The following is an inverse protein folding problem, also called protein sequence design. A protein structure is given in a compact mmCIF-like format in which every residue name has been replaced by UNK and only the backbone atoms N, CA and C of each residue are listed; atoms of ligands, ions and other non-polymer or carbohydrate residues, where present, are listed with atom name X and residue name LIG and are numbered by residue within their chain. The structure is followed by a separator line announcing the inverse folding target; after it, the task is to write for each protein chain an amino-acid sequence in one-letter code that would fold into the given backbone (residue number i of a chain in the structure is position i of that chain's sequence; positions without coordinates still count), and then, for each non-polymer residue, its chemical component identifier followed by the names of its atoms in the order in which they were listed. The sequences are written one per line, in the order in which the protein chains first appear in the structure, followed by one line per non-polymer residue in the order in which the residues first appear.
data_IF_928972419907
#
_entry.id   IF_928972419907
#
_cell.length_a   1.000
_cell.length_b   1.000
_cell.length_c   1.000
_cell.angle_alpha   90.00
_cell.angle_beta   90.00
_cell.angle_gamma   90.00
#
_symmetry.space_group_name_H-M   'P 1'
#
loop_
_entity.id
_entity.type
_entity.pdbx_description
1 polymer ?
#
# COMPACT_ATOMS: atom_id res chain seq x y z
N UNK A 1 54.63 -11.57 -58.08
CA UNK A 1 54.27 -12.37 -56.97
C UNK A 1 53.26 -13.83 -57.44
N UNK A 2 53.55 -14.65 -56.54
CA UNK A 2 53.30 -16.32 -57.20
C UNK A 2 51.26 -16.26 -57.20
N UNK A 3 50.56 -16.50 -57.98
CA UNK A 3 48.82 -16.77 -58.13
C UNK A 3 48.92 -17.22 -56.85
N UNK A 4 49.39 -18.95 -56.31
CA UNK A 4 49.21 -19.63 -55.72
C UNK A 4 49.91 -19.02 -54.04
N UNK A 5 50.58 -17.99 -53.65
CA UNK A 5 50.77 -17.20 -52.25
C UNK A 5 49.54 -15.95 -52.43
N UNK A 6 48.69 -15.43 -53.42
CA UNK A 6 48.15 -15.19 -53.60
C UNK A 6 46.65 -15.42 -53.38
N UNK A 7 46.65 -16.61 -53.65
CA UNK A 7 45.25 -17.31 -53.16
C UNK A 7 45.65 -17.86 -51.31
N UNK A 8 46.63 -18.13 -51.06
CA UNK A 8 46.44 -18.57 -49.77
C UNK A 8 46.36 -17.91 -48.84
N UNK A 9 46.92 -16.49 -49.19
CA UNK A 9 46.40 -15.19 -48.65
C UNK A 9 45.24 -14.65 -48.67
N UNK A 10 44.64 -15.24 -49.34
CA UNK A 10 42.55 -14.75 -49.72
C UNK A 10 41.89 -15.47 -48.69
N UNK A 11 42.41 -16.86 -48.86
CA UNK A 11 41.68 -17.82 -48.07
C UNK A 11 42.05 -17.69 -46.70
N UNK A 12 43.02 -17.11 -46.27
CA UNK A 12 43.78 -17.08 -44.70
C UNK A 12 42.80 -16.41 -44.20
N UNK A 13 42.88 -15.00 -45.35
CA UNK A 13 41.94 -13.98 -44.85
C UNK A 13 40.27 -13.70 -44.59
N UNK A 14 39.90 -14.34 -45.17
CA UNK A 14 38.19 -15.06 -45.35
C UNK A 14 38.53 -15.90 -44.48
N UNK A 15 39.07 -17.07 -44.25
CA UNK A 15 38.71 -17.82 -42.64
C UNK A 15 38.67 -17.01 -41.69
N UNK A 16 40.06 -16.00 -41.27
CA UNK A 16 40.12 -15.26 -40.08
C UNK A 16 39.48 -14.02 -40.04
N UNK A 17 38.72 -14.03 -41.37
CA UNK A 17 37.14 -12.68 -40.95
C UNK A 17 36.22 -13.30 -41.16
N UNK A 18 36.20 -14.69 -40.83
CA UNK A 18 34.90 -15.43 -40.64
C UNK A 18 35.13 -15.75 -39.41
N UNK A 19 36.20 -16.71 -38.23
CA UNK A 19 36.23 -16.37 -37.22
C UNK A 19 36.21 -15.05 -36.25
N UNK A 20 36.62 -14.17 -36.89
CA UNK A 20 36.28 -12.84 -35.94
C UNK A 20 34.84 -12.22 -36.48
N UNK A 21 34.32 -12.42 -37.80
CA UNK A 21 32.57 -12.88 -37.32
C UNK A 21 31.77 -13.06 -36.38
N UNK A 22 32.22 -14.73 -36.62
CA UNK A 22 31.53 -15.52 -35.87
C UNK A 22 31.61 -15.21 -34.35
N UNK A 23 33.22 -14.43 -34.00
CA UNK A 23 33.56 -14.06 -32.15
C UNK A 23 32.49 -13.17 -31.98
N UNK A 24 32.63 -12.22 -33.13
CA UNK A 24 31.47 -10.80 -32.87
C UNK A 24 29.87 -11.44 -32.96
N UNK A 25 29.53 -12.22 -33.80
CA UNK A 25 27.96 -12.92 -33.49
C UNK A 25 27.82 -13.46 -32.56
N UNK A 26 28.83 -14.41 -31.64
CA UNK A 26 28.28 -15.06 -30.30
C UNK A 26 28.37 -14.06 -29.43
N UNK A 27 29.44 -13.14 -29.13
CA UNK A 27 29.13 -11.51 -28.12
C UNK A 27 27.57 -11.16 -28.66
N UNK A 28 27.43 -11.21 -29.19
CA UNK A 28 25.81 -10.17 -29.51
C UNK A 28 24.83 -11.29 -29.44
N UNK A 29 24.97 -11.90 -29.96
CA UNK A 29 23.65 -13.10 -30.00
C UNK A 29 23.64 -14.42 -29.62
N UNK A 30 24.68 -14.75 -28.81
CA UNK A 30 25.02 -16.14 -28.13
C UNK A 30 24.32 -15.47 -26.59
N UNK A 31 24.23 -16.44 -25.93
CA UNK A 31 23.75 -16.59 -24.45
C UNK A 31 25.07 -15.68 -23.58
N UNK A 32 24.15 -14.58 -22.93
CA UNK A 32 24.71 -13.49 -21.96
C UNK A 32 24.77 -13.52 -20.39
N UNK A 33 23.37 -13.62 -20.42
CA UNK A 33 22.73 -13.55 -19.10
C UNK A 33 23.21 -14.50 -18.44
N UNK A 34 23.49 -14.63 -17.00
CA UNK A 34 23.94 -15.99 -16.18
C UNK A 34 23.01 -16.29 -15.67
N UNK A 35 22.46 -15.13 -14.96
CA UNK A 35 21.18 -15.35 -14.08
C UNK A 35 19.71 -14.65 -14.50
N UNK A 36 18.79 -15.56 -14.18
CA UNK A 36 17.43 -14.68 -14.22
C UNK A 36 17.13 -13.76 -13.14
N UNK A 37 16.86 -12.23 -13.34
CA UNK A 37 16.59 -11.75 -12.52
C UNK A 37 16.39 -10.21 -12.87
N UNK A 38 15.89 -8.92 -11.84
CA UNK A 38 15.05 -7.53 -12.07
C UNK A 38 15.90 -6.55 -12.24
N UNK A 39 16.46 -6.06 -12.98
CA UNK A 39 17.33 -4.97 -13.46
C UNK A 39 15.57 -3.36 -13.25
N UNK A 40 16.35 -2.72 -12.40
CA UNK A 40 15.53 -1.27 -12.41
C UNK A 40 16.67 -0.29 -12.73
N UNK A 41 16.28 0.26 -13.94
CA UNK A 41 16.31 1.64 -14.48
C UNK A 41 15.44 2.71 -13.79
N UNK A 42 16.61 3.70 -13.48
CA UNK A 42 15.75 5.10 -13.16
C UNK A 42 15.69 5.89 -14.11
N UNK A 43 14.88 7.05 -13.69
CA UNK A 43 14.19 8.05 -14.47
C UNK A 43 15.67 9.04 -14.66
N UNK A 44 16.34 9.26 -13.97
CA UNK A 44 17.15 10.06 -13.45
C UNK A 44 18.42 9.13 -14.47
N UNK A 45 18.60 7.77 -14.75
CA UNK A 45 20.12 6.95 -15.43
C UNK A 45 20.37 7.30 -16.66
N UNK A 46 21.52 7.65 -17.07
CA UNK A 46 22.12 7.73 -18.28
C UNK A 46 22.74 6.19 -18.69
N UNK A 47 23.07 5.88 -20.20
CA UNK A 47 23.86 4.94 -20.38
C UNK A 47 24.99 4.40 -19.30
N UNK A 48 25.62 4.93 -19.04
CA UNK A 48 26.94 4.30 -17.96
C UNK A 48 26.11 3.77 -16.71
N UNK A 49 25.18 4.42 -16.74
CA UNK A 49 24.20 3.97 -15.28
C UNK A 49 23.49 2.55 -15.53
N UNK A 50 22.54 2.63 -16.81
CA UNK A 50 22.12 1.45 -17.18
C UNK A 50 23.14 0.01 -17.28
N UNK A 51 24.69 0.31 -17.77
CA UNK A 51 25.41 -0.59 -18.01
C UNK A 51 26.04 -0.76 -16.72
N UNK A 52 25.75 -0.47 -15.24
CA UNK A 52 26.51 -0.50 -14.70
C UNK A 52 25.34 -1.63 -13.40
N UNK A 53 23.86 -1.00 -13.62
CA UNK A 53 22.93 -2.04 -13.60
C UNK A 53 22.56 -3.15 -13.88
N UNK A 54 23.44 -3.45 -14.57
CA UNK A 54 23.99 -4.43 -15.97
C UNK A 54 24.65 -5.41 -15.44
N UNK A 55 25.89 -4.68 -14.65
CA UNK A 55 27.39 -5.42 -14.49
C UNK A 55 26.66 -6.95 -13.92
N UNK A 56 25.87 -7.19 -13.11
CA UNK A 56 25.58 -8.48 -12.15
C UNK A 56 25.39 -9.52 -13.08
N UNK A 57 24.85 -9.31 -14.62
CA UNK A 57 23.85 -10.18 -15.14
C UNK A 57 25.00 -10.25 -16.45
N UNK A 58 25.78 -9.16 -17.02
CA UNK A 58 26.49 -9.17 -18.04
C UNK A 58 27.77 -8.89 -18.14
N UNK A 59 28.71 -9.14 -17.92
CA UNK A 59 30.47 -9.04 -17.49
C UNK A 59 31.04 -8.39 -18.70
N UNK A 60 30.52 -8.34 -20.37
CA UNK A 60 31.37 -7.51 -20.87
C UNK A 60 30.91 -5.84 -21.20
N UNK A 61 31.69 -5.19 -20.94
CA UNK A 61 31.08 -3.27 -21.06
C UNK A 61 31.53 -3.42 -22.24
N UNK A 62 32.41 -3.41 -22.94
CA UNK A 62 33.03 -2.87 -24.51
C UNK A 62 31.90 -3.44 -25.64
N UNK A 63 31.33 -4.44 -25.70
CA UNK A 63 30.25 -4.60 -26.44
C UNK A 63 28.97 -3.91 -26.30
N UNK A 64 28.90 -3.90 -25.04
CA UNK A 64 27.42 -3.50 -24.40
C UNK A 64 27.37 -1.96 -25.32
N UNK A 65 28.09 -0.72 -25.13
CA UNK A 65 28.66 0.38 -25.59
C UNK A 65 28.38 0.37 -26.95
N UNK A 66 29.34 -0.75 -27.85
CA UNK A 66 29.42 -0.53 -29.03
C UNK A 66 27.76 -0.90 -29.74
N UNK A 67 27.12 -2.33 -28.92
CA UNK A 67 25.79 -2.42 -29.41
C UNK A 67 24.43 -1.70 -29.42
N UNK A 68 24.83 -0.76 -28.25
CA UNK A 68 23.85 0.43 -27.50
C UNK A 68 24.13 1.74 -28.59
N UNK A 69 25.20 1.83 -29.11
CA UNK A 69 25.57 3.09 -30.07
C UNK A 69 24.78 2.17 -31.17
N UNK A 70 25.16 1.29 -31.70
CA UNK A 70 24.69 0.70 -33.43
C UNK A 70 22.93 1.15 -33.29
N UNK A 71 22.58 0.41 -32.06
CA UNK A 71 20.98 0.66 -31.73
C UNK A 71 20.20 1.79 -31.75
N UNK A 72 21.29 2.75 -31.39
CA UNK A 72 21.12 4.40 -31.61
C UNK A 72 20.36 4.01 -30.02
N UNK A 73 20.49 3.33 -28.97
CA UNK A 73 20.04 3.52 -27.64
C UNK A 73 20.74 4.55 -26.66
N UNK A 74 20.30 6.11 -26.67
CA UNK A 74 20.95 7.09 -25.83
C UNK A 74 20.12 7.52 -24.60
N UNK A 75 18.87 7.29 -24.94
CA UNK A 75 18.14 7.54 -23.96
C UNK A 75 17.10 6.15 -23.25
N UNK A 76 18.19 6.12 -22.07
CA UNK A 76 17.21 5.14 -21.60
C UNK A 76 15.80 4.87 -20.97
N UNK A 77 15.06 3.94 -21.33
CA UNK A 77 13.31 4.10 -20.44
C UNK A 77 13.66 3.52 -19.53
N UNK A 78 12.91 4.40 -17.99
CA UNK A 78 12.89 4.34 -16.63
C UNK A 78 12.26 2.61 -16.88
N UNK A 79 12.25 2.01 -15.64
CA UNK A 79 11.38 1.02 -15.30
C UNK A 79 11.94 -0.76 -14.77
N UNK A 80 11.27 -0.86 -14.44
CA UNK A 80 11.54 -2.83 -13.74
C UNK A 80 12.06 -3.42 -14.89
N UNK A 81 12.85 -4.19 -15.35
CA UNK A 81 13.09 -5.44 -16.11
C UNK A 81 13.14 -6.62 -16.10
N UNK A 82 12.59 -7.65 -16.12
CA UNK A 82 13.18 -8.87 -15.97
C UNK A 82 14.02 -9.69 -17.49
N UNK A 83 15.32 -10.02 -16.82
CA UNK A 83 16.62 -10.48 -17.47
C UNK A 83 16.06 -11.80 -17.48
N UNK A 84 16.41 -12.95 -18.21
CA UNK A 84 15.84 -14.47 -17.82
C UNK A 84 17.78 -15.01 -19.06
N UNK A 85 17.76 -15.68 -17.93
CA UNK A 85 19.11 -16.70 -18.44
C UNK A 85 19.14 -17.28 -19.79
N UNK A 86 20.10 -16.79 -20.11
CA UNK A 86 20.51 -17.12 -21.11
C UNK A 86 20.12 -16.08 -22.35
N UNK A 87 19.14 -14.85 -21.75
CA UNK A 87 19.09 -13.76 -23.19
C UNK A 87 20.96 -13.59 -23.44
N UNK A 88 20.59 -13.21 -25.00
CA UNK A 88 21.28 -12.27 -25.55
C UNK A 88 21.45 -11.17 -25.27
N UNK A 89 23.36 -10.11 -25.20
CA UNK A 89 23.28 -8.88 -25.39
C UNK A 89 21.90 -8.21 -26.09
N UNK A 90 21.89 -8.76 -27.51
CA UNK A 90 21.00 -7.92 -28.57
C UNK A 90 19.65 -7.99 -27.55
N UNK A 91 19.14 -9.07 -27.01
CA UNK A 91 17.65 -9.02 -26.30
C UNK A 91 17.21 -8.28 -25.43
N UNK A 92 18.52 -8.43 -24.90
CA UNK A 92 18.79 -7.21 -23.48
C UNK A 92 18.57 -5.74 -23.71
N UNK A 93 19.42 -5.36 -24.48
CA UNK A 93 19.16 -4.14 -25.17
C UNK A 93 18.13 -3.72 -25.79
N UNK A 94 17.50 -4.84 -26.49
CA UNK A 94 15.74 -4.83 -27.44
C UNK A 94 14.97 -4.68 -26.07
N UNK A 95 14.84 -5.39 -25.37
CA UNK A 95 14.00 -5.24 -24.25
C UNK A 95 13.71 -3.64 -23.45
N UNK A 96 15.06 -3.30 -22.79
CA UNK A 96 15.21 -1.97 -22.17
C UNK A 96 15.18 -0.54 -23.56
N UNK A 97 15.50 -0.82 -24.53
CA UNK A 97 15.39 0.25 -25.39
C UNK A 97 13.93 0.22 -25.33
N UNK A 98 13.16 -0.74 -25.61
CA UNK A 98 11.49 -1.33 -25.99
C UNK A 98 11.01 -0.12 -25.07
N UNK A 99 11.37 0.00 -23.91
CA UNK A 99 10.73 0.41 -22.60
C UNK A 99 9.49 -0.99 -22.04
N UNK A 100 9.64 -2.61 -22.65
CA UNK A 100 8.74 -3.34 -22.40
C UNK A 100 8.95 -3.47 -20.56
N UNK A 101 8.52 -2.84 -19.84
CA UNK A 101 8.93 -2.95 -18.38
C UNK A 101 7.79 -3.95 -17.67
N UNK A 102 8.10 -4.56 -16.85
CA UNK A 102 7.76 -5.86 -15.74
C UNK A 102 6.88 -5.12 -14.95
N UNK A 103 5.70 -5.24 -14.61
CA UNK A 103 4.92 -4.20 -13.57
C UNK A 103 5.23 -4.83 -12.44
N UNK A 104 4.94 -3.95 -11.02
CA UNK A 104 5.74 -4.26 -9.88
C UNK A 104 4.13 -4.49 -8.84
N UNK A 105 4.28 -5.56 -8.34
CA UNK A 105 3.29 -5.76 -6.62
C UNK A 105 3.28 -4.81 -5.77
N UNK A 106 3.07 -3.69 -5.54
CA UNK A 106 2.85 -2.47 -4.85
C UNK A 106 1.84 -2.96 -4.06
N UNK A 107 1.86 -3.63 -2.45
CA UNK A 107 1.01 -3.87 -1.60
C UNK A 107 1.10 -3.09 -0.32
N UNK A 108 0.43 -2.31 0.61
CA UNK A 108 -0.03 -2.08 1.92
C UNK A 108 -1.09 -2.92 2.44
N UNK A 109 -0.98 -2.35 3.64
CA UNK A 109 -2.33 -2.64 4.58
C UNK A 109 -2.76 -1.45 5.18
N UNK A 110 -3.68 -1.43 6.49
CA UNK A 110 -3.94 -0.44 7.33
C UNK A 110 -2.87 0.51 7.76
N UNK A 111 -3.15 1.74 7.15
CA UNK A 111 -1.89 2.67 7.66
C UNK A 111 -2.43 3.76 8.74
N UNK A 112 -2.07 4.51 9.68
CA UNK A 112 -2.79 5.01 10.79
C UNK A 112 -2.60 7.15 9.82
N UNK A 113 -1.91 7.01 8.80
CA UNK A 113 -1.63 8.52 8.25
C UNK A 113 -1.32 8.49 6.67
N UNK A 114 -1.28 9.46 6.03
CA UNK A 114 -0.91 9.38 4.87
C UNK A 114 0.91 9.57 4.64
N UNK A 115 1.35 9.98 6.04
CA UNK A 115 2.55 10.38 5.72
C UNK A 115 3.56 8.66 5.63
N UNK A 116 2.68 7.57 6.68
CA UNK A 116 3.12 6.32 7.10
C UNK A 116 2.95 5.25 5.47
N UNK A 117 1.70 5.90 4.75
CA UNK A 117 1.49 5.62 3.50
C UNK A 117 2.22 5.79 2.41
N UNK A 118 2.61 7.08 2.50
CA UNK A 118 4.04 7.67 1.34
C UNK A 118 4.84 6.90 1.48
N UNK A 119 5.86 6.67 3.00
CA UNK A 119 6.65 6.20 3.20
C UNK A 119 6.71 4.66 2.77
N UNK A 120 5.66 4.08 3.10
CA UNK A 120 5.07 2.80 2.83
C UNK A 120 5.27 2.10 1.45
N UNK A 121 4.73 3.35 0.77
CA UNK A 121 4.84 3.34 -1.27
C UNK A 121 5.99 3.35 -1.81
N UNK A 122 7.04 4.29 -1.41
CA UNK A 122 8.57 5.17 -1.32
C UNK A 122 9.25 3.73 -1.20
N UNK A 123 9.20 2.71 -0.61
CA UNK A 123 9.87 1.37 -0.40
C UNK A 123 9.61 0.56 -1.42
N UNK A 124 8.26 0.50 -2.35
CA UNK A 124 7.98 -0.51 -3.18
C UNK A 124 8.11 0.50 -5.01
N UNK A 125 7.92 1.72 -5.02
CA UNK A 125 8.28 2.23 -6.17
C UNK A 125 9.53 2.92 -6.17
N UNK A 126 9.80 3.72 -7.72
CA UNK A 126 10.75 4.75 -7.89
C UNK A 126 10.41 6.16 -6.71
N UNK A 127 9.29 6.42 -6.53
CA UNK A 127 8.63 7.45 -6.11
C UNK A 127 9.12 7.90 -4.52
N UNK A 128 9.91 9.11 -4.43
CA UNK A 128 9.42 9.73 -2.78
C UNK A 128 8.76 9.74 -2.21
N UNK A 129 8.42 9.45 -0.55
CA UNK A 129 6.97 9.72 0.00
C UNK A 129 6.84 11.04 0.39
N UNK A 130 7.63 12.65 -0.23
CA UNK A 130 7.58 13.78 -0.04
C UNK A 130 6.53 14.02 -1.04
N UNK A 131 7.05 13.46 -2.51
CA UNK A 131 6.17 13.49 -3.63
C UNK A 131 4.48 12.92 -3.81
N UNK A 132 4.63 11.54 -2.77
CA UNK A 132 3.49 10.80 -2.65
C UNK A 132 2.64 11.75 -1.99
N UNK A 133 3.07 12.39 -0.92
CA UNK A 133 2.47 12.84 0.05
C UNK A 133 1.91 14.40 -0.61
N UNK A 134 3.03 14.89 -1.69
CA UNK A 134 2.31 16.47 -2.30
C UNK A 134 1.06 16.11 -3.09
N UNK A 135 1.07 15.23 -3.46
CA UNK A 135 0.23 14.86 -4.64
C UNK A 135 -1.47 14.16 -4.13
N UNK A 136 -0.97 13.83 -3.11
CA UNK A 136 -2.26 13.16 -2.04
C UNK A 136 -3.27 14.74 -1.57
N UNK A 137 -2.47 15.89 -0.95
CA UNK A 137 -2.77 16.42 -0.54
C UNK A 137 -3.08 18.22 -1.84
N UNK A 138 -2.75 17.45 -3.00
CA UNK A 138 -3.08 18.79 -4.04
C UNK A 138 -4.18 19.09 -3.52
N UNK A 139 -4.49 20.52 -3.70
CA UNK A 139 -5.74 21.35 -3.52
C UNK A 139 -6.74 21.27 -4.23
N UNK A 140 -6.24 20.98 -5.64
CA UNK A 140 -7.28 21.04 -6.93
C UNK A 140 -7.56 19.44 -6.72
N UNK A 141 -7.11 18.61 -6.47
CA UNK A 141 -6.94 16.89 -6.09
C UNK A 141 -8.40 17.03 -5.03
N UNK A 142 -8.20 17.53 -4.40
CA UNK A 142 -8.77 17.34 -3.23
C UNK A 142 -10.28 17.95 -3.49
N UNK A 143 -10.47 19.39 -3.73
CA UNK A 143 -11.58 20.25 -3.88
C UNK A 143 -12.40 19.37 -5.35
N UNK A 144 -11.89 19.10 -6.10
CA UNK A 144 -12.49 18.53 -7.13
C UNK A 144 -13.20 17.07 -7.07
N UNK A 145 -12.56 16.29 -5.82
CA UNK A 145 -13.13 14.84 -5.04
C UNK A 145 -13.60 15.17 -4.09
N UNK A 146 -13.67 16.50 -3.61
CA UNK A 146 -14.80 16.73 -2.24
C UNK A 146 -14.02 15.98 -0.89
N UNK A 147 -12.92 15.69 -1.13
CA UNK A 147 -11.68 15.68 -0.16
C UNK A 147 -11.17 17.06 1.02
N UNK A 148 -10.63 16.31 1.67
CA UNK A 148 -9.69 17.31 2.52
C UNK A 148 -8.35 16.69 2.80
N UNK A 149 -7.40 17.19 3.52
CA UNK A 149 -6.26 16.53 3.44
C UNK A 149 -6.49 15.01 4.21
N UNK A 150 -7.14 15.58 5.79
CA UNK A 150 -7.65 15.05 6.53
C UNK A 150 -8.73 13.24 6.24
N UNK A 151 -9.44 13.87 4.71
CA UNK A 151 -9.85 12.79 4.34
C UNK A 151 -8.84 12.07 3.11
N UNK A 152 -8.34 12.58 2.77
CA UNK A 152 -7.49 11.89 1.62
C UNK A 152 -7.40 10.66 1.71
N UNK A 153 -6.93 9.81 3.12
CA UNK A 153 -6.50 8.73 3.51
C UNK A 153 -7.89 7.54 2.80
N UNK A 154 -9.18 8.31 3.04
CA UNK A 154 -10.38 7.75 2.94
C UNK A 154 -10.42 6.50 1.12
N UNK A 155 -9.86 7.57 0.61
CA UNK A 155 -9.92 6.78 -0.71
C UNK A 155 -8.43 5.20 -1.26
N UNK A 156 -8.11 5.26 -0.26
CA UNK A 156 -7.03 3.76 -0.04
C UNK A 156 -7.54 2.82 0.21
N UNK A 157 -8.00 1.62 -0.52
CA UNK A 157 -8.24 0.69 0.14
C UNK A 157 -7.09 -0.27 -0.12
N UNK A 158 -6.59 -1.14 1.09
CA UNK A 158 -5.78 -1.86 1.41
C UNK A 158 -5.57 -3.05 0.51
N UNK A 159 -4.41 -3.44 -0.14
CA UNK A 159 -4.92 -4.26 -0.98
C UNK A 159 -3.49 -4.14 -1.79
N UNK A 160 -3.29 -5.42 -3.09
CA UNK A 160 -1.86 -5.55 -3.59
C UNK A 160 -2.58 -5.20 -4.87
N UNK A 161 -1.94 -4.04 -5.48
CA UNK A 161 -2.07 -3.26 -6.91
C UNK A 161 -0.61 -3.62 -8.07
N UNK A 162 -1.28 -3.64 -9.52
CA UNK A 162 0.19 -3.43 -9.84
C UNK A 162 0.38 -2.15 -10.64
N UNK A 163 1.40 -1.56 -10.28
CA UNK A 163 1.93 -0.16 -11.47
C UNK A 163 3.61 -0.74 -11.79
N UNK A 164 3.85 0.58 -13.08
CA UNK A 164 5.27 0.42 -13.58
C UNK A 164 5.93 1.33 -11.90
N UNK A 165 7.09 0.62 -12.27
CA UNK A 165 7.72 0.84 -10.80
C UNK A 165 8.33 2.52 -11.10
N UNK A 166 8.57 2.82 -11.95
CA UNK A 166 8.58 4.66 -12.46
C UNK A 166 7.21 5.42 -12.63
N UNK A 167 6.35 4.98 -12.08
CA UNK A 167 4.81 5.87 -12.11
C UNK A 167 5.30 7.19 -11.34
N UNK A 168 4.20 7.84 -11.88
CA UNK A 168 4.60 9.40 -11.57
C UNK A 168 3.34 8.99 -10.26
N UNK A 169 3.66 10.16 -9.32
CA UNK A 169 2.82 10.29 -7.98
C UNK A 169 1.03 10.67 -7.92
N UNK A 170 0.84 11.26 -9.23
CA UNK A 170 -0.26 12.07 -9.76
C UNK A 170 -0.77 10.56 -10.57
N UNK A 171 -0.25 9.94 -11.39
CA UNK A 171 -0.96 8.60 -11.98
C UNK A 171 -1.12 7.63 -10.95
N UNK A 172 -0.22 7.85 -9.77
CA UNK A 172 -0.59 6.80 -8.84
C UNK A 172 -1.84 7.31 -8.11
N UNK A 173 -1.43 8.67 -7.27
CA UNK A 173 -2.98 8.53 -6.84
C UNK A 173 -4.14 8.55 -7.76
N UNK A 174 -4.26 8.67 -8.49
CA UNK A 174 -5.22 8.54 -9.89
C UNK A 174 -5.76 7.53 -9.71
N UNK A 175 -5.14 6.39 -10.29
CA UNK A 175 -5.11 4.83 -9.73
C UNK A 175 -5.89 4.22 -8.99
N UNK A 176 -5.25 5.18 -7.60
CA UNK A 176 -5.99 4.81 -6.46
C UNK A 176 -7.42 5.37 -6.09
N UNK A 177 -7.17 6.73 -6.56
CA UNK A 177 -9.01 6.83 -6.88
C UNK A 177 -9.66 5.77 -7.53
N UNK A 178 -9.10 5.87 -8.33
CA UNK A 178 -10.23 4.66 -9.34
C UNK A 178 -9.95 3.56 -8.91
N UNK A 179 -9.35 2.68 -8.18
CA UNK A 179 -9.92 1.36 -7.61
C UNK A 179 -10.56 1.67 -6.60
N UNK A 180 -10.55 2.82 -5.52
CA UNK A 180 -11.53 3.39 -4.62
C UNK A 180 -13.14 3.28 -5.19
N UNK A 181 -13.58 4.00 -6.69
CA UNK A 181 -14.42 4.52 -7.20
C UNK A 181 -14.99 2.63 -7.56
N UNK A 182 -13.85 1.87 -8.02
CA UNK A 182 -14.28 0.35 -8.54
C UNK A 182 -14.57 -0.27 -6.84
N UNK A 183 -14.47 -0.02 -6.01
CA UNK A 183 -14.52 -0.58 -4.90
C UNK A 183 -16.12 -0.50 -3.89
N UNK A 184 -16.14 0.60 -4.74
CA UNK A 184 -17.54 1.19 -4.50
C UNK A 184 -18.63 0.89 -5.42
N UNK A 185 -18.61 -0.79 -5.27
CA UNK A 185 -19.88 -1.19 -6.85
C UNK A 185 -21.08 -0.96 -5.86
N UNK A 186 -22.28 -1.51 -7.06
CA UNK A 186 -23.54 -1.14 -7.02
C UNK A 186 -23.85 -1.84 -5.62
N UNK A 187 -23.67 -2.82 -5.37
CA UNK A 187 -23.64 -4.22 -4.41
C UNK A 187 -23.25 -3.61 -2.78
N UNK A 188 -21.87 -2.58 -2.67
CA UNK A 188 -22.14 -1.86 -1.90
C UNK A 188 -22.73 -0.59 -1.52
N UNK A 189 -22.21 -0.19 -2.50
CA UNK A 189 -23.42 1.40 -2.63
C UNK A 189 -24.84 0.81 -2.00
N UNK A 190 -25.68 0.15 -2.12
CA UNK A 190 -26.71 -0.70 -1.99
C UNK A 190 -27.16 -0.97 -0.67
N UNK A 191 -25.92 -1.37 -0.20
CA UNK A 191 -25.61 -1.99 1.15
C UNK A 191 -25.74 -0.94 2.30
N UNK A 192 -24.91 0.25 1.82
CA UNK A 192 -24.76 1.76 2.42
C UNK A 192 -25.95 2.47 2.14
N UNK A 193 -27.07 2.58 1.45
CA UNK A 193 -28.10 2.71 1.36
C UNK A 193 -29.20 2.35 2.21
N UNK A 194 -29.15 0.75 2.56
CA UNK A 194 -29.99 0.11 3.16
C UNK A 194 -29.63 1.39 4.65
N UNK A 195 -28.22 1.01 5.26
CA UNK A 195 -27.95 1.59 6.57
C UNK A 195 -27.93 2.74 6.70
N UNK A 196 -28.50 3.47 5.83
CA UNK A 196 -28.44 5.12 5.24
C UNK A 196 -27.10 5.76 5.95
N UNK A 197 -26.02 5.58 4.98
CA UNK A 197 -24.71 5.67 5.54
C UNK A 197 -24.21 5.96 4.11
N UNK A 198 -23.11 7.49 3.60
CA UNK A 198 -22.42 7.27 3.14
C UNK A 198 -20.99 6.69 3.07
N UNK A 199 -20.29 6.21 1.94
CA UNK A 199 -19.37 5.76 1.93
C UNK A 199 -18.41 6.24 2.82
N UNK A 200 -17.97 7.58 2.68
CA UNK A 200 -17.40 8.20 4.02
C UNK A 200 -17.41 7.88 5.27
N UNK A 201 -19.06 7.90 5.94
CA UNK A 201 -19.47 7.60 7.03
C UNK A 201 -18.84 5.83 7.26
N UNK A 202 -19.19 5.28 6.07
CA UNK A 202 -18.90 3.48 6.60
C UNK A 202 -17.51 3.57 6.79
N UNK A 203 -16.27 4.01 5.87
CA UNK A 203 -15.06 4.15 6.35
C UNK A 203 -14.21 4.97 7.73
N UNK A 204 -15.52 5.74 7.72
CA UNK A 204 -15.35 5.97 8.99
C UNK A 204 -15.53 5.41 10.21
N UNK A 205 -17.02 5.21 10.34
CA UNK A 205 -17.09 3.73 11.42
C UNK A 205 -16.22 2.91 11.08
N UNK A 206 -16.24 2.25 10.05
CA UNK A 206 -15.07 0.88 9.94
C UNK A 206 -13.91 1.00 10.44
N UNK A 207 -12.99 2.13 10.53
CA UNK A 207 -11.57 2.72 11.34
C UNK A 207 -12.04 2.33 12.29
N UNK A 208 -12.92 2.46 12.82
CA UNK A 208 -13.16 2.63 14.51
C UNK A 208 -13.38 0.92 15.17
N UNK A 209 -14.48 0.32 14.44
CA UNK A 209 -14.14 -1.14 14.34
C UNK A 209 -13.15 -2.04 14.45
N UNK A 210 -12.19 -1.43 13.35
CA UNK A 210 -11.11 -2.21 12.98
C UNK A 210 -10.02 -1.60 14.42
N UNK A 211 -10.38 -0.60 14.98
CA UNK A 211 -9.19 -0.38 16.27
C UNK A 211 -10.21 -0.92 17.57
N UNK A 212 -11.26 -0.72 18.18
CA UNK A 212 -11.81 -2.07 19.03
C UNK A 212 -11.35 -3.49 18.85
N UNK A 213 -11.39 -4.08 18.08
CA UNK A 213 -11.03 -5.62 17.75
C UNK A 213 -10.06 -5.93 16.84
N UNK A 214 -9.30 -6.82 17.03
CA UNK A 214 -8.43 -7.28 16.01
C UNK A 214 -8.72 -8.45 15.30
N UNK A 215 -10.24 -9.13 16.28
CA UNK A 215 -10.54 -10.21 15.91
C UNK A 215 -11.73 -10.03 14.68
N UNK A 216 -11.33 -10.50 13.73
CA UNK A 216 -12.40 -10.54 12.52
C UNK A 216 -13.78 -10.63 12.97
N UNK A 217 -13.99 -11.84 13.21
CA UNK A 217 -15.36 -12.77 13.34
C UNK A 217 -16.32 -11.69 14.63
N UNK A 218 -15.32 -10.55 15.30
CA UNK A 218 -15.93 -10.00 16.36
C UNK A 218 -16.97 -8.52 15.62
N UNK A 219 -15.59 -8.13 14.59
CA UNK A 219 -16.07 -7.17 13.98
C UNK A 219 -17.36 -6.88 13.09
N UNK A 220 -18.31 -7.56 12.51
CA UNK A 220 -19.45 -7.69 12.57
C UNK A 220 -20.99 -7.56 13.64
N UNK A 221 -20.26 -7.55 14.95
CA UNK A 221 -20.81 -7.41 16.20
C UNK A 221 -20.51 -5.63 16.51
N UNK A 222 -19.43 -5.95 16.78
CA UNK A 222 -19.17 -4.06 17.33
C UNK A 222 -19.73 -3.45 16.23
N UNK A 223 -19.72 -3.36 14.88
CA UNK A 223 -20.80 -2.85 13.96
C UNK A 223 -21.81 -2.86 14.38
N UNK A 224 -22.46 -3.26 14.29
CA UNK A 224 -24.14 -3.96 14.91
C UNK A 224 -24.11 -2.96 16.06
N UNK A 225 -23.27 -2.79 17.05
CA UNK A 225 -23.17 -2.15 18.44
C UNK A 225 -23.31 -0.75 18.14
N UNK A 226 -22.27 -0.37 17.74
CA UNK A 226 -22.26 1.15 16.95
C UNK A 226 -23.59 1.67 16.01
N UNK A 227 -23.64 1.16 15.40
CA UNK A 227 -25.05 1.64 14.78
C UNK A 227 -26.39 1.66 15.26
N UNK A 228 -26.59 -0.09 16.43
CA UNK A 228 -27.54 0.91 17.71
C UNK A 228 -27.36 2.05 18.03
N UNK A 229 -26.01 2.22 18.54
CA UNK A 229 -26.24 3.56 19.34
C UNK A 229 -26.43 4.68 18.68
N UNK A 230 -25.44 4.88 17.44
CA UNK A 230 -26.05 5.72 15.90
C UNK A 230 -27.26 6.12 15.84
N UNK A 231 -28.27 4.98 15.32
CA UNK A 231 -29.97 5.28 15.63
C UNK A 231 -30.28 5.84 16.97
N UNK A 232 -29.72 5.00 18.13
CA UNK A 232 -30.63 6.00 19.46
C UNK A 232 -29.72 7.23 19.95
N UNK A 233 -29.25 8.15 19.27
CA UNK A 233 -28.18 8.98 19.21
C UNK A 233 -27.66 9.10 20.69
N UNK A 234 -27.22 7.99 20.78
CA UNK A 234 -25.96 7.59 22.08
C UNK A 234 -24.72 8.31 21.23
N UNK A 235 -24.11 8.49 22.39
CA UNK A 235 -22.17 8.81 22.61
C UNK A 235 -21.51 7.65 22.02
N UNK A 236 -20.71 7.60 20.83
CA UNK A 236 -20.09 5.71 20.25
C UNK A 236 -19.24 5.68 21.64
N UNK A 237 -18.52 6.72 22.00
CA UNK A 237 -17.91 6.32 23.51
C UNK A 237 -16.76 5.09 23.02
N UNK A 238 -16.01 5.33 22.03
CA UNK A 238 -14.86 4.72 21.20
C UNK A 238 -13.80 4.94 22.36
N UNK A 239 -12.62 4.47 22.63
CA UNK A 239 -11.38 4.50 23.35
C UNK A 239 -10.83 4.52 22.09
N UNK A 240 -10.64 4.40 20.99
CA UNK A 240 -9.93 4.47 19.68
C UNK A 240 -9.40 5.88 18.95
N UNK A 241 -11.18 6.55 19.21
CA UNK A 241 -10.83 8.17 19.14
C UNK A 241 -9.87 9.00 19.74
N UNK A 242 -10.03 8.28 21.33
CA UNK A 242 -8.98 9.24 22.05
C UNK A 242 -7.69 8.95 22.02
N UNK A 243 -7.48 7.82 21.59
CA UNK A 243 -6.36 7.59 21.16
C UNK A 243 -5.88 8.62 19.97
N UNK A 244 -6.66 8.42 19.07
CA UNK A 244 -6.10 9.70 17.84
C UNK A 244 -6.04 10.43 18.59
N UNK A 245 -6.77 11.37 19.22
CA UNK A 245 -6.24 13.04 19.19
C UNK A 245 -5.26 12.96 19.97
N UNK A 246 -5.14 12.22 21.20
CA UNK A 246 -3.92 12.16 21.88
C UNK A 246 -2.48 11.80 20.70
N UNK A 247 -2.23 11.48 19.76
CA UNK A 247 -1.38 11.29 18.69
C UNK A 247 -1.46 12.21 17.88
N UNK A 248 -2.51 12.80 17.07
CA UNK A 248 -2.49 14.41 16.44
C UNK A 248 -1.92 15.41 17.89
N UNK A 249 -2.02 15.07 19.11
CA UNK A 249 -1.45 16.48 19.64
C UNK A 249 -0.01 16.37 19.69
N UNK A 250 0.36 15.05 20.14
CA UNK A 250 1.61 14.45 20.55
C UNK A 250 2.39 13.79 19.84
N UNK A 251 2.40 13.90 18.71
CA UNK A 251 2.91 13.19 17.31
C UNK A 251 2.11 11.87 16.70
N UNK A 252 2.42 11.04 16.00
CA UNK A 252 2.04 9.55 15.34
C UNK A 252 2.45 8.64 16.31
N UNK A 253 3.94 8.67 16.57
CA UNK A 253 4.53 7.90 17.35
C UNK A 253 4.48 7.83 18.93
N UNK A 254 3.69 8.68 19.37
CA UNK A 254 3.37 8.80 20.25
C UNK A 254 2.40 7.74 21.28
N UNK A 255 3.36 6.95 22.28
CA UNK A 255 2.74 5.28 22.22
C UNK A 255 1.50 5.68 23.46
N UNK A 256 0.05 5.44 23.81
CA UNK A 256 -0.97 5.52 24.32
C UNK A 256 -1.02 4.16 25.33
N UNK A 257 -0.75 3.79 26.08
CA UNK A 257 -0.63 2.50 27.11
C UNK A 257 -2.01 2.66 27.09
N UNK A 258 -2.52 3.28 27.54
CA UNK A 258 -3.89 3.56 28.25
C UNK A 258 -4.55 4.95 28.54
N UNK A 259 -5.69 5.01 28.25
CA UNK A 259 -6.85 5.92 28.24
C UNK A 259 -7.26 6.46 29.72
N UNK A 260 -6.88 7.68 30.29
CA UNK A 260 -7.17 7.89 31.32
C UNK A 260 -8.56 8.74 31.03
N UNK A 261 -9.38 9.05 32.46
CA UNK A 261 -10.40 9.75 32.50
C UNK A 261 -10.43 11.10 32.14
N UNK A 262 -9.15 11.40 32.76
CA UNK A 262 -8.61 13.33 32.21
C UNK A 262 -8.94 13.15 30.18
N UNK A 263 -8.23 12.51 29.64
CA UNK A 263 -8.27 11.95 28.14
C UNK A 263 -9.57 12.42 27.48
N UNK A 264 -10.36 11.61 28.81
CA UNK A 264 -11.87 11.62 27.97
C UNK A 264 -13.04 12.69 27.54
N UNK A 265 -12.46 13.84 28.58
CA UNK A 265 -12.21 15.26 28.61
C UNK A 265 -11.60 16.32 27.38
N UNK A 266 -11.13 16.11 26.80
CA UNK A 266 -10.48 16.34 25.52
C UNK A 266 -11.64 17.04 24.52
N UNK A 267 -11.74 18.36 24.67
CA UNK A 267 -12.27 19.24 23.70
C UNK A 267 -11.81 19.27 22.04
N UNK A 268 -12.47 18.44 21.52
CA UNK A 268 -12.02 17.97 19.78
C UNK A 268 -13.73 17.41 19.35
N UNK A 269 -13.54 17.68 17.66
CA UNK A 269 -14.74 16.82 17.26
C UNK A 269 -14.20 15.66 17.01
N UNK A 270 -13.04 15.00 17.60
CA UNK A 270 -13.30 13.42 16.89
C UNK A 270 -13.36 12.44 18.34
N UNK A 271 -13.69 13.74 19.38
CA UNK A 271 -13.91 12.79 20.64
C UNK A 271 -15.40 12.39 20.96
N UNK A 272 -16.10 10.78 20.54
CA UNK A 272 -17.10 10.21 20.86
C UNK A 272 -17.48 10.31 22.23
N UNK A 273 -17.22 10.63 23.02
CA UNK A 273 -17.40 10.01 24.59
C UNK A 273 -18.61 12.07 24.52
N UNK A 274 -17.67 13.09 24.24
CA UNK A 274 -18.65 14.26 24.17
C UNK A 274 -19.32 14.56 23.19
N UNK A 275 -19.35 13.52 21.76
CA UNK A 275 -19.81 14.21 20.81
C UNK A 275 -20.68 12.79 20.34
N UNK A 276 -21.95 13.53 19.96
CA UNK A 276 -23.28 12.28 19.50
C UNK A 276 -22.36 11.87 17.66
N UNK A 277 -23.32 10.50 17.33
CA UNK A 277 -22.50 10.56 15.96
C UNK A 277 -21.24 10.34 15.43
N UNK A 278 -21.08 10.10 14.72
CA UNK A 278 -19.90 9.71 13.95
C UNK A 278 -18.74 10.73 13.64
N UNK A 279 -17.11 10.93 14.42
CA UNK A 279 -16.37 11.88 14.13
C UNK A 279 -16.25 12.36 12.61
N UNK A 280 -15.79 13.47 12.51
CA UNK A 280 -15.77 13.92 10.70
C UNK A 280 -15.08 13.37 9.84
N UNK A 281 -14.19 12.34 10.73
CA UNK A 281 -13.44 11.79 9.39
C UNK A 281 -13.23 10.26 9.79
N UNK A 282 -12.84 9.68 9.50
CA UNK A 282 -11.70 8.07 9.92
C UNK A 282 -10.41 8.68 10.48
N UNK A 283 -10.37 7.40 11.70
CA UNK A 283 -9.02 7.96 12.39
C UNK A 283 -7.75 6.92 12.07
N UNK A 284 -7.81 6.18 11.14
CA UNK A 284 -7.12 5.22 10.82
C UNK A 284 -8.01 4.73 9.16
N UNK A 285 -6.76 4.12 8.46
CA UNK A 285 -7.42 3.58 7.21
C UNK A 285 -7.84 1.98 7.08
N UNK A 286 -9.39 1.49 7.48
CA UNK A 286 -9.97 0.54 7.39
C UNK A 286 -9.49 -0.40 6.62
N UNK A 287 -9.65 -1.70 6.86
CA UNK A 287 -9.08 -2.79 5.98
C UNK A 287 -10.87 -3.41 5.55
N UNK A 288 -10.49 -4.06 4.50
CA UNK A 288 -11.53 -4.47 3.31
C UNK A 288 -12.32 -5.28 4.83
N UNK A 289 -12.00 -6.22 5.77
CA UNK A 289 -13.10 -6.87 6.41
C UNK A 289 -13.99 -5.99 7.23
N UNK A 290 -13.06 -4.75 7.68
CA UNK A 290 -13.73 -3.95 8.75
C UNK A 290 -14.93 -3.19 7.99
N UNK A 291 -14.79 -2.46 6.86
CA UNK A 291 -15.31 -2.32 5.54
C UNK A 291 -16.25 -3.32 5.48
N UNK A 292 -16.30 -4.03 5.58
CA UNK A 292 -17.53 -5.13 4.92
C UNK A 292 -18.49 -5.77 6.30
N UNK A 293 -17.59 -5.45 7.83
CA UNK A 293 -18.28 -6.02 8.45
C UNK A 293 -19.16 -4.42 9.06
N UNK A 294 -19.01 -3.49 8.75
CA UNK A 294 -20.19 -2.63 8.94
C UNK A 294 -21.49 -2.37 7.72
N UNK A 295 -20.78 -2.73 6.53
CA UNK A 295 -21.62 -3.19 4.91
C UNK A 295 -22.96 -4.31 5.54
N UNK A 296 -22.35 -5.21 6.43
CA UNK A 296 -22.57 -6.56 6.58
C UNK A 296 -23.09 -7.16 8.26
N UNK A 297 -23.63 -5.73 9.08
CA UNK A 297 -23.26 -6.05 10.23
C UNK A 297 -24.25 -6.74 10.99
N UNK A 298 -24.02 -7.44 12.02
CA UNK A 298 -25.07 -8.63 12.96
C UNK A 298 -25.83 -7.81 13.39
N UNK A 299 -27.02 -8.20 13.38
CA UNK A 299 -28.06 -7.61 13.82
C UNK A 299 -28.25 -8.12 15.12
N UNK A 300 -28.34 -7.04 16.14
CA UNK A 300 -28.58 -7.43 17.39
C UNK A 300 -29.30 -6.39 18.10
N UNK A 301 -29.50 -6.21 19.65
CA UNK A 301 -30.06 -5.16 20.51
C UNK A 301 -28.76 -4.97 21.15
N UNK A 302 -27.25 -5.18 21.30
CA UNK A 302 -25.85 -4.75 21.95
C UNK A 302 -25.84 -3.34 21.64
N UNK A 303 -25.42 -2.57 22.85
CA UNK A 303 -25.65 -0.97 23.51
C UNK A 303 -24.01 -1.11 24.09
N UNK A 304 -23.61 -1.73 24.76
CA UNK A 304 -22.60 -1.82 25.46
C UNK A 304 -21.31 -3.18 25.29
N UNK A 305 -19.93 -3.24 25.13
CA UNK A 305 -19.26 -3.89 25.40
C UNK A 305 -17.96 -3.98 26.17
N UNK A 306 -17.14 -5.18 27.13
CA UNK A 306 -16.15 -4.83 27.44
C UNK A 306 -15.56 -6.26 27.48
N UNK A 307 -14.35 -6.36 27.87
CA UNK A 307 -13.37 -7.16 27.56
C UNK A 307 -13.58 -8.39 27.81
N UNK A 308 -13.65 -9.93 27.42
CA UNK A 308 -14.36 -11.01 27.74
C UNK A 308 -13.01 -11.74 28.83
N UNK A 309 -13.35 -12.47 29.62
CA UNK A 309 -12.85 -13.41 30.72
C UNK A 309 -12.48 -14.21 30.46
N UNK A 310 -13.62 -15.17 29.38
CA UNK A 310 -13.78 -16.55 29.04
C UNK A 310 -13.05 -16.85 27.98
N UNK A 311 -13.40 -15.46 27.00
CA UNK A 311 -12.66 -15.65 25.94
C UNK A 311 -11.55 -14.68 25.73
N UNK A 312 -10.38 -14.86 25.91
CA UNK A 312 -9.46 -13.70 26.06
C UNK A 312 -9.25 -12.86 24.45
N UNK A 313 -9.11 -11.77 24.61
CA UNK A 313 -9.11 -10.91 23.14
C UNK A 313 -10.19 -10.97 22.27
N UNK A 314 -11.43 -11.21 23.41
CA UNK A 314 -12.80 -11.01 22.71
C UNK A 314 -13.73 -10.00 23.47
N UNK A 315 -15.03 -9.43 23.37
CA UNK A 315 -15.92 -9.11 23.97
C UNK A 315 -16.91 -9.83 25.19
N UNK A 316 -17.16 -9.16 25.92
CA UNK A 316 -18.81 -9.44 26.37
C UNK A 316 -19.83 -8.44 26.08
N UNK A 317 -20.76 -8.99 25.42
CA UNK A 317 -21.74 -7.58 24.79
C UNK A 317 -23.23 -7.79 26.00
N UNK A 318 -23.30 -6.49 25.79
CA UNK A 318 -24.82 -6.51 26.75
C UNK A 318 -25.51 -5.37 26.33
N UNK A 319 -26.83 -5.39 26.07
CA UNK A 319 -28.39 -4.15 25.57
C UNK A 319 -27.93 -3.65 26.75
N UNK A 320 -28.18 -3.90 27.95
CA UNK A 320 -28.49 -3.02 29.42
C UNK A 320 -26.94 -2.55 30.16
N UNK A 321 -27.65 -1.14 30.78
CA UNK A 321 -26.28 -0.94 31.45
C UNK A 321 -25.82 -1.63 32.60
N UNK A 322 -27.31 -2.42 32.92
CA UNK A 322 -27.16 -3.44 34.21
C UNK A 322 -26.38 -4.71 33.90
N UNK A 323 -26.15 -5.03 32.91
CA UNK A 323 -25.42 -6.33 32.59
C UNK A 323 -24.14 -5.58 32.12
N UNK A 324 -23.84 -4.66 30.94
CA UNK A 324 -22.80 -4.36 31.16
C UNK A 324 -21.80 -4.07 32.55
N UNK A 325 -22.22 -3.43 33.48
CA UNK A 325 -21.34 -3.59 34.89
C UNK A 325 -21.55 -4.69 35.01
N UNK A 326 -22.18 -5.56 35.41
CA UNK A 326 -21.83 -6.81 35.73
C UNK A 326 -20.95 -7.59 34.99
N UNK A 327 -21.01 -7.14 34.03
CA UNK A 327 -19.61 -7.97 32.86
C UNK A 327 -18.29 -7.02 33.15
N UNK A 328 -18.53 -6.23 33.10
CA UNK A 328 -17.43 -5.30 33.79
C UNK A 328 -16.62 -5.37 35.07
N UNK A 329 -17.22 -5.32 36.26
CA UNK A 329 -17.03 -5.92 37.70
C UNK A 329 -16.47 -7.43 37.61
N UNK A 330 -16.84 -8.62 36.48
CA UNK A 330 -16.11 -9.80 36.40
C UNK A 330 -14.70 -9.44 35.75
N UNK A 331 -14.60 -9.15 35.11
CA UNK A 331 -13.28 -8.69 34.32
C UNK A 331 -12.14 -7.86 35.00
N UNK A 332 -13.19 -6.83 36.82
CA UNK A 332 -12.11 -6.22 37.17
C UNK A 332 -11.69 -7.13 38.27
N UNK A 333 -12.23 -8.26 38.55
CA UNK A 333 -11.94 -9.44 40.06
C UNK A 333 -11.08 -10.27 39.08
N UNK A 334 -11.22 -10.40 37.86
CA UNK A 334 -10.12 -11.48 37.17
C UNK A 334 -9.00 -10.50 36.46
N UNK A 335 -8.76 -9.46 36.51
CA UNK A 335 -7.74 -8.61 36.50
C UNK A 335 -6.88 -8.59 38.01
N UNK A 336 -7.55 -8.37 39.18
CA UNK A 336 -7.07 -8.52 40.26
C UNK A 336 -6.35 -9.62 40.67
N UNK A 337 -6.96 -10.94 39.98
CA UNK A 337 -6.59 -12.55 40.61
C UNK A 337 -5.16 -12.65 39.58
N UNK A 338 -5.19 -12.19 38.81
CA UNK A 338 -4.19 -11.86 37.67
C UNK A 338 -2.95 -10.79 38.28
N UNK A 339 -2.68 -10.32 38.84
CA UNK A 339 -2.27 -9.59 39.68
C UNK A 339 -2.18 -8.21 38.30
N UNK A 340 -2.68 -8.06 37.76
CA UNK A 340 -2.27 -6.48 36.86
C UNK A 340 -2.90 -5.72 37.75
N UNK A 341 -2.75 -4.90 38.72
CA UNK A 341 -2.83 -4.14 39.34
C UNK A 341 -2.77 -2.54 38.84
N UNK A 342 -4.04 -1.92 38.59
CA UNK A 342 -4.14 -0.75 37.91
C UNK A 342 -3.60 0.26 38.70
#
# INVERSE_FOLDING_TARGET
MNKRLILIFVTLSLVFSGIVGYHYYQHIFGSLVTKTGAVYIRSTDNINDVKKALDDFIGDENTFFWLANRKNYKNPKAGKYILTEGMSLNDVINLIRSGNQTPVKVSFNNQDSLEKFSGRIAMQLELDSISILKAFRDPVFLSTNKLSELSALEILIPNTYEFYWNVSAEKFRTNMLKEFKKFWNKDRLHKATQIKMSPSQIMTLASIVQKETAKVSERPIVAGLYLNRLKRNIPLQADPTIIYILKQKNGENFQVKRVLLKDLKISSPYNTYLNRGLPPNLISMPDISSINAVLNFQKHNYLYMCASVTNVGYHEFASTLKKHNNNAVKYQRWLNKKGVNR
#
